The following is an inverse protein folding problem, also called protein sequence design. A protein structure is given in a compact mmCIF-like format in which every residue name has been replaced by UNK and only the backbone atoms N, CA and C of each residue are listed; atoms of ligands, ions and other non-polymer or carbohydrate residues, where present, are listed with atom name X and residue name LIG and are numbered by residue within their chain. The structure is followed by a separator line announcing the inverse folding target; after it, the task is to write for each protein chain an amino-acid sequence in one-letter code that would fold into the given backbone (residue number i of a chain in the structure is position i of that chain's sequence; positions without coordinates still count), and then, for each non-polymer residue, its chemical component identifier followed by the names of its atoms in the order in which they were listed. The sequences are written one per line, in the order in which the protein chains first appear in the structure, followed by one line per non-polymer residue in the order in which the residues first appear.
data_IF_937955233442
#
_entry.id   IF_937955233442
#
_cell.length_a   1.000
_cell.length_b   1.000
_cell.length_c   1.000
_cell.angle_alpha   90.00
_cell.angle_beta   90.00
_cell.angle_gamma   90.00
#
_symmetry.space_group_name_H-M   'P 1'
#
loop_
_entity.id
_entity.type
_entity.pdbx_description
1 polymer ?
#
# COMPACT_ATOMS: atom_id res chain seq x y z
N UNK A 1 -14.99 -3.05 -17.94
CA UNK A 1 -13.77 -3.13 -17.23
C UNK A 1 -12.74 -1.00 -17.95
N UNK A 2 -12.49 -0.57 -16.91
CA UNK A 2 -11.80 0.57 -17.26
C UNK A 2 -11.01 0.83 -18.36
N UNK A 3 -10.68 1.59 -19.52
CA UNK A 3 -9.35 1.29 -20.03
C UNK A 3 -8.02 2.14 -19.48
N UNK A 4 -7.13 1.43 -20.01
CA UNK A 4 -5.84 2.53 -19.62
C UNK A 4 -5.19 3.17 -20.87
N UNK A 5 -4.96 3.94 -20.64
CA UNK A 5 -4.06 4.51 -22.06
C UNK A 5 -2.69 4.28 -21.97
N UNK A 6 -1.28 4.46 -20.48
CA UNK A 6 -0.35 4.21 -20.42
C UNK A 6 -0.46 3.99 -18.71
N UNK A 7 0.71 3.08 -18.99
CA UNK A 7 1.68 2.96 -17.03
C UNK A 7 2.71 3.04 -17.13
N UNK A 8 3.36 3.74 -15.46
CA UNK A 8 4.10 4.29 -15.41
C UNK A 8 5.24 3.35 -14.32
N UNK A 9 5.47 2.60 -14.57
CA UNK A 9 6.76 1.78 -13.47
C UNK A 9 7.21 2.87 -13.05
N UNK A 10 7.55 2.60 -11.29
CA UNK A 10 8.89 4.05 -11.37
C UNK A 10 9.97 3.43 -11.86
N UNK A 11 11.10 4.10 -12.23
CA UNK A 11 12.17 4.29 -12.90
C UNK A 11 13.22 3.22 -12.48
N UNK A 12 13.69 3.52 -10.74
CA UNK A 12 14.63 2.32 -10.20
C UNK A 12 13.22 1.11 -9.32
N UNK A 13 12.34 0.60 -9.89
CA UNK A 13 11.73 -0.58 -9.35
C UNK A 13 12.62 -1.88 -10.05
N UNK A 14 13.12 -2.75 -9.10
CA UNK A 14 13.33 -4.44 -9.94
C UNK A 14 12.61 -5.21 -9.51
N UNK A 15 12.25 -6.61 -9.83
CA UNK A 15 11.70 -7.48 -9.12
C UNK A 15 12.47 -8.42 -8.32
N UNK A 16 13.77 -7.97 -8.08
CA UNK A 16 14.60 -8.36 -6.93
C UNK A 16 14.30 -7.61 -5.51
N UNK A 17 13.93 -7.18 -5.80
CA UNK A 17 14.01 -5.52 -4.45
C UNK A 17 12.65 -4.94 -4.13
N UNK A 18 12.32 -4.84 -2.74
CA UNK A 18 10.61 -4.40 -2.51
C UNK A 18 10.98 -2.73 -2.85
N UNK A 19 12.16 -2.37 -3.24
CA UNK A 19 12.03 -0.59 -3.16
C UNK A 19 11.74 0.10 -4.45
N UNK A 20 11.12 0.91 -4.44
CA UNK A 20 10.21 1.73 -5.25
C UNK A 20 9.29 0.82 -5.51
N UNK A 21 8.31 0.06 -5.01
CA UNK A 21 7.19 -0.73 -5.50
C UNK A 21 6.00 -0.29 -5.79
N UNK A 22 5.86 0.87 -6.83
CA UNK A 22 5.13 1.31 -7.25
C UNK A 22 4.97 2.00 -9.00
N UNK A 23 3.64 1.91 -9.05
CA UNK A 23 3.45 2.63 -10.49
C UNK A 23 2.23 3.36 -10.59
N UNK A 24 2.16 4.31 -11.56
CA UNK A 24 0.91 4.72 -11.80
C UNK A 24 0.00 4.03 -13.16
N UNK A 25 -1.23 4.61 -13.02
CA UNK A 25 -2.13 3.85 -14.42
C UNK A 25 -2.74 5.24 -15.06
N UNK A 26 -2.88 5.78 -16.28
CA UNK A 26 -3.72 6.60 -16.94
C UNK A 26 -4.69 6.17 -17.37
N UNK A 27 -5.35 6.40 -16.87
CA UNK A 27 -6.81 6.22 -17.54
C UNK A 27 -7.18 6.45 -18.99
N UNK A 28 -7.42 5.95 -19.93
CA UNK A 28 -7.80 6.35 -21.23
C UNK A 28 -9.13 7.62 -21.35
N UNK A 29 -9.91 7.09 -19.79
CA UNK A 29 -11.71 8.56 -20.42
C UNK A 29 -11.12 8.51 -19.13
N UNK A 30 -11.63 10.10 -18.66
CA UNK A 30 -11.65 10.82 -17.05
C UNK A 30 -12.73 9.28 -16.41
N UNK A 31 -12.68 9.51 -15.05
CA UNK A 31 -13.70 8.60 -14.37
C UNK A 31 -15.10 9.85 -14.33
N UNK A 32 -15.97 9.78 -14.52
CA UNK A 32 -17.50 10.46 -14.73
C UNK A 32 -18.64 10.18 -13.99
N UNK A 33 -18.32 8.37 -13.79
CA UNK A 33 -19.98 7.93 -13.88
C UNK A 33 -19.67 7.02 -12.07
N UNK A 34 -18.93 7.53 -11.61
CA UNK A 34 -19.14 7.11 -10.27
C UNK A 34 -18.62 8.40 -9.39
N UNK A 35 -19.12 8.68 -8.27
CA UNK A 35 -19.11 9.06 -7.01
C UNK A 35 -17.30 8.62 -6.40
N UNK A 36 -16.17 9.46 -7.38
CA UNK A 36 -15.32 9.03 -6.69
C UNK A 36 -14.36 10.36 -5.92
N UNK A 37 -14.75 9.69 -4.67
CA UNK A 37 -13.51 10.38 -3.26
C UNK A 37 -11.75 10.47 -4.17
N UNK A 38 -11.23 11.68 -4.74
CA UNK A 38 -9.95 11.70 -4.45
C UNK A 38 -9.42 11.49 -3.44
N UNK A 39 -8.33 11.42 -3.42
CA UNK A 39 -7.31 10.95 -2.15
C UNK A 39 -6.25 11.91 -2.53
N UNK A 40 -5.54 12.56 -1.01
CA UNK A 40 -4.63 13.76 -1.30
C UNK A 40 -3.06 13.05 -1.21
N UNK A 41 -2.18 13.06 -1.66
CA UNK A 41 -0.84 13.13 -1.62
C UNK A 41 -0.88 13.67 -0.30
N UNK A 42 0.20 12.85 0.56
CA UNK A 42 0.51 12.72 2.02
C UNK A 42 1.69 14.05 2.14
N UNK A 43 1.20 15.14 2.65
CA UNK A 43 2.29 16.14 2.93
C UNK A 43 3.45 15.09 4.57
N UNK A 44 4.53 15.89 4.31
CA UNK A 44 5.49 15.60 5.09
C UNK A 44 5.07 15.02 6.51
N UNK A 45 5.78 13.70 6.72
CA UNK A 45 5.33 13.24 7.71
C UNK A 45 5.86 14.59 8.85
N UNK A 46 4.74 15.00 9.60
CA UNK A 46 5.04 15.59 11.22
C UNK A 46 4.69 13.91 12.17
N UNK A 47 5.77 14.03 12.86
CA UNK A 47 6.10 12.90 13.27
C UNK A 47 4.90 12.73 14.76
N UNK A 48 3.72 12.85 14.27
CA UNK A 48 2.48 11.98 14.58
C UNK A 48 2.19 10.49 14.53
N UNK A 49 1.44 9.93 14.86
CA UNK A 49 0.54 8.75 14.75
C UNK A 49 -0.04 8.86 14.71
N UNK A 50 -0.68 8.18 13.31
CA UNK A 50 -1.70 8.68 12.30
C UNK A 50 -2.56 7.37 12.45
N UNK A 51 -3.74 7.42 12.70
CA UNK A 51 -5.04 6.33 12.45
C UNK A 51 -4.96 6.12 10.90
N UNK A 52 -4.89 5.21 11.06
CA UNK A 52 -5.27 4.75 9.12
C UNK A 52 -6.23 3.70 8.79
N UNK A 53 -7.01 3.38 8.19
CA UNK A 53 -7.98 2.52 6.80
C UNK A 53 -6.39 1.83 5.96
N UNK A 54 -7.14 0.65 5.92
CA UNK A 54 -6.54 0.06 4.45
C UNK A 54 -7.45 -1.33 4.48
N UNK A 55 -7.61 -1.04 2.91
CA UNK A 55 -8.63 -1.64 2.31
C UNK A 55 -8.10 -2.79 1.71
N UNK A 56 -8.60 -3.92 1.48
CA UNK A 56 -8.04 -5.31 0.46
C UNK A 56 -8.61 -6.45 0.16
N UNK A 57 -8.73 -7.10 -0.88
CA UNK A 57 -9.30 -8.45 -1.36
C UNK A 57 -8.25 -9.39 -0.58
N UNK A 58 -8.99 -10.38 0.39
CA UNK A 58 -8.42 -11.93 0.74
C UNK A 58 -8.66 -12.98 -0.24
N UNK A 59 -7.64 -13.32 -0.68
CA UNK A 59 -8.23 -14.72 -1.12
C UNK A 59 -7.82 -16.27 -0.18
N UNK A 60 -8.92 -16.26 0.14
CA UNK A 60 -8.70 -17.63 1.54
C UNK A 60 -8.75 -18.28 0.75
N UNK A 61 -8.07 -19.58 0.93
CA UNK A 61 -7.69 -21.10 0.23
C UNK A 61 -8.50 -21.88 0.74
N UNK A 62 -9.73 -21.38 1.97
CA UNK A 62 -10.57 -22.60 2.59
C UNK A 62 -11.68 -22.76 2.09
N UNK A 63 -11.81 -21.88 0.84
CA UNK A 63 -13.02 -22.14 -0.13
C UNK A 63 -12.64 -22.94 -1.11
N UNK A 64 -12.74 -24.02 -1.52
CA UNK A 64 -12.32 -25.34 -2.39
C UNK A 64 -14.37 -24.88 -2.94
N UNK A 65 -13.87 -23.75 -4.17
CA UNK A 65 -15.15 -23.67 -5.28
C UNK A 65 -15.70 -22.37 -4.95
N UNK A 66 -15.61 -21.36 -4.19
CA UNK A 66 -16.39 -20.10 -4.26
C UNK A 66 -15.10 -18.91 -4.39
N UNK A 67 -15.27 -18.05 -5.22
CA UNK A 67 -14.14 -16.69 -5.52
C UNK A 67 -15.11 -15.71 -5.08
N UNK A 68 -15.67 -16.24 -4.02
CA UNK A 68 -15.91 -14.52 -3.15
C UNK A 68 -14.78 -13.78 -2.61
N UNK A 69 -15.02 -12.38 -3.26
CA UNK A 69 -13.49 -11.20 -3.42
C UNK A 69 -14.71 -10.57 -2.49
N UNK A 70 -14.02 -11.05 -0.86
CA UNK A 70 -14.50 -9.70 -0.08
C UNK A 70 -13.42 -9.13 0.26
N UNK A 71 -14.55 -7.68 -0.13
CA UNK A 71 -13.50 -6.55 0.65
C UNK A 71 -13.22 -6.65 2.28
N UNK A 72 -12.14 -6.87 2.43
CA UNK A 72 -11.67 -6.46 3.86
C UNK A 72 -11.00 -4.83 4.08
N UNK A 73 -11.40 -4.27 5.53
CA UNK A 73 -11.31 -2.87 5.91
C UNK A 73 -10.67 -3.39 7.37
N UNK A 74 -9.28 -3.05 7.32
CA UNK A 74 -8.36 -3.28 8.45
C UNK A 74 -7.96 -1.36 9.39
N UNK A 75 -8.66 -1.29 10.29
CA UNK A 75 -7.39 -0.47 11.05
C UNK A 75 -6.11 -0.49 11.77
N UNK A 76 -4.95 0.48 11.13
CA UNK A 76 -3.76 0.03 11.63
C UNK A 76 -3.51 1.91 12.21
N UNK A 77 -2.30 2.05 12.85
CA UNK A 77 -1.65 2.75 13.33
C UNK A 77 -0.13 3.30 12.19
N UNK A 78 0.06 4.58 11.91
CA UNK A 78 1.02 4.73 11.42
C UNK A 78 1.73 5.38 12.33
N UNK A 79 3.05 4.64 12.78
CA UNK A 79 4.02 4.98 14.07
C UNK A 79 5.00 5.28 13.55
N UNK A 80 5.75 6.96 13.52
CA UNK A 80 7.01 7.16 12.68
C UNK A 80 7.95 6.42 13.62
N UNK A 81 7.71 6.51 14.90
CA UNK A 81 8.52 6.05 16.11
C UNK A 81 8.96 4.23 16.01
N UNK A 82 8.13 3.29 15.16
CA UNK A 82 8.38 1.81 14.41
C UNK A 82 9.62 1.51 14.46
N UNK A 83 10.12 0.81 15.03
CA UNK A 83 11.76 0.07 14.63
C UNK A 83 11.28 -0.81 13.25
N UNK A 84 11.10 -0.81 12.07
CA UNK A 84 10.89 -1.45 11.15
C UNK A 84 11.84 -2.36 10.86
N UNK A 85 13.00 -1.23 11.12
CA UNK A 85 14.68 -2.47 10.79
C UNK A 85 14.66 -3.48 11.94
N UNK A 86 14.30 -3.45 13.13
CA UNK A 86 14.16 -4.43 13.71
C UNK A 86 13.25 -5.64 13.57
N UNK A 87 12.01 -5.21 13.59
CA UNK A 87 10.69 -6.12 13.09
C UNK A 87 10.93 -6.63 11.75
N UNK A 88 11.47 -6.16 10.86
CA UNK A 88 11.74 -6.66 9.59
C UNK A 88 12.94 -7.54 9.47
N UNK A 89 14.22 -7.54 10.18
CA UNK A 89 15.31 -8.49 9.97
C UNK A 89 16.32 -8.08 9.02
N UNK A 90 16.40 -6.73 9.19
CA UNK A 90 16.84 -5.94 8.35
C UNK A 90 16.60 -5.36 6.81
N UNK A 91 15.28 -5.93 6.58
CA UNK A 91 14.85 -6.28 5.18
C UNK A 91 14.37 -4.73 4.97
N UNK A 92 14.13 -3.46 5.35
CA UNK A 92 13.58 -2.37 5.49
C UNK A 92 14.50 -1.23 4.92
N UNK A 93 14.26 -0.65 3.90
CA UNK A 93 14.86 -0.30 2.93
C UNK A 93 14.51 1.29 2.77
N UNK A 94 15.12 2.55 2.68
CA UNK A 94 14.86 3.91 2.30
C UNK A 94 13.48 3.77 1.41
N UNK A 95 12.71 4.88 1.66
CA UNK A 95 11.16 5.10 1.23
C UNK A 95 10.75 3.98 1.24
N UNK A 96 9.87 3.47 2.62
CA UNK A 96 8.95 2.15 2.90
C UNK A 96 8.95 3.27 4.39
N UNK A 97 7.49 2.56 4.60
CA UNK A 97 7.27 2.94 6.20
C UNK A 97 6.64 1.45 6.45
N UNK A 98 6.60 0.74 7.57
CA UNK A 98 5.72 -0.01 7.79
C UNK A 98 4.93 0.46 9.21
N UNK A 99 3.62 -0.83 9.32
CA UNK A 99 2.73 -0.92 10.26
C UNK A 99 2.58 -2.12 10.60
N UNK A 100 1.72 -1.85 12.01
CA UNK A 100 1.40 -3.48 12.61
C UNK A 100 2.30 -3.82 13.86
N UNK A 101 2.55 -4.83 13.83
CA UNK A 101 3.20 -5.74 14.99
C UNK A 101 3.84 -7.25 14.78
N UNK A 102 4.64 -7.54 15.73
CA UNK A 102 4.78 -9.71 14.95
C UNK A 102 4.31 -10.01 16.22
N UNK A 103 2.61 -9.90 16.09
CA UNK A 103 1.52 -10.77 16.18
C UNK A 103 1.11 -11.89 15.62
N UNK A 104 1.12 -13.24 16.01
CA UNK A 104 0.45 -14.53 15.22
C UNK A 104 1.31 -14.95 14.75
N UNK A 105 0.92 -16.44 14.14
CA UNK A 105 1.08 -17.38 13.76
C UNK A 105 1.57 -17.30 12.20
N UNK A 106 2.46 -17.55 11.91
CA UNK A 106 3.52 -16.92 10.53
C UNK A 106 2.38 -17.99 9.20
N UNK A 107 1.15 -18.74 9.79
CA UNK A 107 0.28 -18.88 8.17
C UNK A 107 0.22 -17.97 7.47
N UNK A 108 0.55 -18.62 6.09
CA UNK A 108 0.69 -17.10 4.90
C UNK A 108 -1.37 -17.23 4.55
N UNK A 109 -1.57 -16.19 4.72
CA UNK A 109 -2.90 -15.89 3.52
C UNK A 109 -2.38 -14.81 2.41
N UNK A 110 -3.39 -15.54 1.26
CA UNK A 110 -3.11 -14.66 0.52
C UNK A 110 -3.83 -13.45 0.35
N UNK A 111 -2.63 -12.41 0.22
CA UNK A 111 -3.33 -10.76 0.46
C UNK A 111 -2.83 -10.13 -0.97
N UNK A 112 -4.21 -9.81 -1.89
CA UNK A 112 -3.58 -8.57 -2.45
C UNK A 112 -3.21 -7.95 -2.69
N UNK A 113 -1.99 -7.39 -2.67
CA UNK A 113 -0.82 -6.53 -2.38
C UNK A 113 -1.30 -4.94 -3.72
N UNK A 114 -0.90 -3.98 -3.32
CA UNK A 114 -1.06 -2.75 -3.58
C UNK A 114 -2.31 -2.03 -2.88
N UNK A 115 -3.02 -2.76 -1.73
CA UNK A 115 -3.51 -2.02 -0.68
C UNK A 115 -3.45 -0.90 -0.33
N UNK A 116 -4.44 0.53 -0.15
CA UNK A 116 -3.92 1.39 0.51
C UNK A 116 -3.59 1.70 1.41
N UNK A 117 -3.27 2.60 2.26
CA UNK A 117 -3.03 3.07 3.51
C UNK A 117 -3.26 4.18 3.51
N UNK A 118 -4.96 4.51 3.75
CA UNK A 118 -5.23 6.21 3.94
C UNK A 118 -5.70 6.27 5.42
N UNK A 119 -5.00 7.61 5.75
CA UNK A 119 -5.26 8.34 6.95
C UNK A 119 -5.42 9.59 7.01
N UNK A 120 -7.18 10.01 7.78
CA UNK A 120 -7.97 10.96 6.76
C UNK A 120 -8.35 10.95 5.53
N UNK A 121 -7.80 11.88 4.98
CA UNK A 121 -8.05 11.90 3.17
C UNK A 121 -6.36 11.87 2.51
N UNK A 122 -5.32 11.78 3.08
CA UNK A 122 -4.31 11.36 2.93
C UNK A 122 -3.98 9.73 2.28
N UNK A 123 -3.63 9.49 1.50
CA UNK A 123 -2.90 8.39 0.81
C UNK A 123 -1.22 8.12 1.24
N UNK A 124 -1.28 7.62 2.79
CA UNK A 124 -0.07 7.60 3.03
C UNK A 124 1.41 6.36 2.15
N UNK A 125 0.39 5.42 1.87
CA UNK A 125 1.10 4.16 1.12
C UNK A 125 0.48 3.46 0.43
N UNK A 126 1.60 2.38 -0.73
CA UNK A 126 0.45 1.06 -0.94
C UNK A 126 1.35 0.39 -0.82
N UNK A 127 0.69 -0.68 -0.09
CA UNK A 127 1.17 -1.83 0.40
C UNK A 127 1.71 -2.65 -0.81
N UNK A 128 3.39 -3.04 -0.21
CA UNK A 128 4.10 -3.53 -1.36
C UNK A 128 4.08 -5.09 -0.51
N UNK A 129 4.45 -5.16 0.66
CA UNK A 129 4.67 -6.84 1.15
C UNK A 129 4.57 -6.95 2.32
N UNK A 130 4.54 -7.92 3.12
CA UNK A 130 4.02 -8.16 4.41
C UNK A 130 4.82 -9.74 5.46
N UNK A 131 5.40 -9.87 6.51
CA UNK A 131 5.77 -10.85 6.96
C UNK A 131 4.63 -12.17 7.28
N UNK A 132 4.02 -11.67 6.93
CA UNK A 132 3.08 -12.88 6.83
C UNK A 132 0.93 -12.46 7.15
N UNK A 133 0.54 -13.24 7.59
CA UNK A 133 -0.99 -12.67 7.36
C UNK A 133 -1.46 -11.22 8.42
N UNK A 134 -1.43 -10.52 7.43
CA UNK A 134 -2.14 -9.13 8.09
C UNK A 134 -3.52 -9.07 9.02
N UNK A 135 -4.41 -10.16 8.88
CA UNK A 135 -5.57 -10.27 9.72
C UNK A 135 -4.60 -10.90 10.79
N UNK A 136 -3.48 -11.63 11.18
CA UNK A 136 -3.43 -12.37 12.57
C UNK A 136 -2.33 -11.26 12.88
N UNK A 137 -2.02 -10.19 12.70
CA UNK A 137 -1.48 -8.96 13.38
C UNK A 137 -0.09 -8.64 12.50
N UNK A 138 0.70 -8.96 11.50
CA UNK A 138 1.90 -9.26 10.96
C UNK A 138 2.39 -8.02 10.30
N UNK A 139 3.65 -7.74 10.43
CA UNK A 139 4.09 -6.33 10.01
C UNK A 139 3.56 -6.03 8.39
N UNK A 140 3.65 -5.41 8.03
CA UNK A 140 2.87 -4.80 6.54
C UNK A 140 4.12 -3.85 6.28
N UNK A 141 4.26 -4.00 5.19
CA UNK A 141 5.23 -3.01 4.50
C UNK A 141 4.76 -1.90 3.33
N UNK A 142 4.78 -0.63 3.41
CA UNK A 142 4.04 -0.02 2.30
C UNK A 142 5.33 0.99 1.23
N UNK A 143 5.44 1.11 0.40
CA UNK A 143 5.96 2.17 -0.43
C UNK A 143 5.30 3.31 0.39
N UNK A 144 6.35 4.59 0.74
CA UNK A 144 5.68 5.97 1.09
C UNK A 144 5.68 6.74 0.14
N UNK A 145 4.18 7.10 0.05
CA UNK A 145 4.10 7.94 -0.93
C UNK A 145 4.78 9.62 -1.06
N UNK A 146 4.80 9.87 0.52
CA UNK A 146 5.80 11.57 0.74
C UNK A 146 6.96 11.46 0.42
N UNK A 147 7.70 10.08 0.49
CA UNK A 147 9.31 10.01 -0.16
C UNK A 147 9.25 10.53 -1.93
N UNK A 148 7.93 9.57 -2.25
CA UNK A 148 8.02 9.27 -3.74
C UNK A 148 7.18 10.57 -4.53
N UNK A 149 6.73 11.08 -3.80
CA UNK A 149 5.86 12.78 -4.26
C UNK A 149 6.36 13.56 -5.03
N UNK A 150 7.42 13.86 -5.53
CA UNK A 150 8.14 14.41 -6.57
C UNK A 150 7.78 13.82 -7.86
N UNK A 151 8.25 12.30 -7.59
CA UNK A 151 8.02 11.28 -8.38
C UNK A 151 6.70 11.28 -9.33
N UNK A 152 5.73 10.81 -8.49
CA UNK A 152 4.24 11.01 -8.64
C UNK A 152 3.87 12.57 -9.35
N UNK A 153 4.27 13.77 -9.07
CA UNK A 153 3.90 14.91 -9.31
C UNK A 153 4.12 15.39 -10.87
N UNK A 154 5.67 14.78 -10.91
CA UNK A 154 6.73 14.86 -12.27
C UNK A 154 5.46 14.09 -13.64
N UNK A 155 5.37 12.65 -13.20
CA UNK A 155 4.82 12.32 -13.88
C UNK A 155 3.50 12.58 -14.22
N UNK A 156 2.84 12.87 -13.06
CA UNK A 156 1.11 13.45 -13.57
C UNK A 156 1.65 15.34 -14.52
N UNK A 157 2.45 16.05 -13.78
CA UNK A 157 2.60 17.11 -14.57
C UNK A 157 3.37 16.83 -15.89
N UNK A 158 3.78 15.70 -16.69
CA UNK A 158 4.75 15.84 -18.20
C UNK A 158 3.61 15.26 -18.74
N UNK A 159 2.22 14.82 -18.45
CA UNK A 159 1.41 14.44 -19.42
C UNK A 159 0.17 15.48 -19.25
#
# INVERSE_FOLDING_TARGET
MIPYKKIFIHPNFTVTSPKNDLMLIQLSVPLTFFSADTLHLPAPLNDEVKDCVIHTWLQTTDFLGNTGSTLYSMKSRLDPDLDCMRLLDGKFLPGMFCMGNTLGSRDPCQVVAAAPAICGRELQGIMSWATGCILTGHTMVFTDLHSHSPWIKNVISAE
#
